data_IF_966579652538
#
_entry.id   IF_966579652538
#
_cell.length_a   1.000
_cell.length_b   1.000
_cell.length_c   1.000
_cell.angle_alpha   90.00
_cell.angle_beta   90.00
_cell.angle_gamma   90.00
#
_symmetry.space_group_name_H-M   'P 1'
#
loop_
_entity.id
_entity.type
_entity.pdbx_description
1 polymer ?
#
# COMPACT_ATOMS: atom_id res chain seq x y z
N UNK A 1 4.17 11.78 5.53
CA UNK A 1 3.34 11.07 5.10
C UNK A 1 2.93 10.32 6.40
N UNK A 2 1.39 10.58 6.55
CA UNK A 2 1.03 10.00 7.82
C UNK A 2 1.03 8.59 8.05
N UNK A 3 0.44 7.91 7.21
CA UNK A 3 0.82 6.74 7.14
C UNK A 3 1.60 5.54 7.51
N UNK A 4 2.90 6.41 6.63
CA UNK A 4 3.77 5.54 6.72
C UNK A 4 4.80 5.54 7.99
N UNK A 5 4.62 7.14 8.36
CA UNK A 5 5.03 7.57 9.89
C UNK A 5 4.52 6.37 10.87
N UNK A 6 3.35 6.36 10.92
CA UNK A 6 2.68 5.62 11.87
C UNK A 6 3.12 4.29 11.85
N UNK A 7 3.25 3.67 10.75
CA UNK A 7 3.71 2.38 10.66
C UNK A 7 4.66 2.35 11.05
N UNK A 8 5.85 3.10 10.95
CA UNK A 8 7.20 2.80 11.22
C UNK A 8 7.26 3.28 12.86
N UNK A 9 6.59 3.96 13.44
CA UNK A 9 6.53 4.09 14.92
C UNK A 9 6.00 3.21 15.38
N UNK A 10 5.04 2.12 14.97
CA UNK A 10 4.72 1.11 15.42
C UNK A 10 5.57 -0.02 15.17
N UNK A 11 6.33 -0.14 14.11
CA UNK A 11 7.50 -1.07 13.76
C UNK A 11 8.57 -1.20 14.59
N UNK A 12 9.31 -0.03 15.04
CA UNK A 12 9.78 0.25 16.02
C UNK A 12 9.64 0.22 17.17
N UNK A 13 8.26 0.74 17.80
CA UNK A 13 8.04 -0.01 19.30
C UNK A 13 7.85 -1.31 19.56
N UNK A 14 7.74 -2.61 18.64
CA UNK A 14 7.45 -3.63 18.77
C UNK A 14 8.41 -4.75 18.19
N UNK A 15 9.35 -3.97 17.40
CA UNK A 15 10.49 -4.49 17.13
C UNK A 15 9.89 -5.33 15.76
N UNK A 16 9.11 -5.00 15.05
CA UNK A 16 8.58 -5.84 14.19
C UNK A 16 8.98 -5.13 13.00
N UNK A 17 9.33 -6.17 11.30
CA UNK A 17 9.26 -6.24 9.96
C UNK A 17 8.05 -5.30 9.59
N UNK A 18 8.60 -4.43 9.09
CA UNK A 18 7.71 -3.30 7.64
C UNK A 18 7.58 -3.77 6.58
N UNK A 19 6.76 -4.41 5.70
CA UNK A 19 6.22 -4.44 4.22
C UNK A 19 5.45 -2.84 3.89
N UNK A 20 6.07 -2.70 3.20
CA UNK A 20 5.79 -1.48 2.40
C UNK A 20 4.94 -1.93 1.26
N UNK A 21 3.53 -1.52 0.36
CA UNK A 21 3.02 -2.32 -0.21
C UNK A 21 2.92 -1.53 -1.14
N UNK A 22 2.35 -1.72 -2.72
CA UNK A 22 1.77 -0.48 -3.60
C UNK A 22 1.28 -1.64 -4.49
N UNK A 23 0.04 -1.88 -4.66
CA UNK A 23 -0.93 -2.85 -5.37
C UNK A 23 -1.10 -1.56 -7.01
N UNK A 24 -0.61 -1.59 -7.57
CA UNK A 24 -1.06 -1.48 -9.34
C UNK A 24 -2.09 -2.46 -9.73
N UNK A 25 -3.11 -0.74 -10.16
CA UNK A 25 -4.44 -1.71 -10.64
C UNK A 25 -4.81 -1.35 -12.35
N UNK A 26 -4.60 -2.78 -12.73
CA UNK A 26 -3.99 -2.47 -14.45
C UNK A 26 -5.65 -2.57 -14.84
N UNK A 27 -6.54 -2.90 -14.89
CA UNK A 27 -7.93 -2.91 -15.42
C UNK A 27 -8.04 -1.36 -15.20
N UNK A 28 -8.42 -0.59 -13.86
CA UNK A 28 -8.43 1.10 -14.18
C UNK A 28 -7.50 1.69 -15.28
N UNK A 29 -6.04 1.41 -15.26
CA UNK A 29 -5.74 1.81 -16.35
C UNK A 29 -5.96 1.34 -17.75
N UNK A 30 -6.57 0.38 -18.01
CA UNK A 30 -7.33 0.27 -19.38
C UNK A 30 -8.36 1.07 -19.47
N UNK A 31 -9.34 1.00 -18.49
CA UNK A 31 -10.72 2.49 -18.58
C UNK A 31 -10.41 3.56 -18.96
N UNK A 32 -8.66 3.76 -18.56
CA UNK A 32 -9.22 5.72 -18.88
C UNK A 32 -7.69 6.04 -19.98
N UNK A 33 -7.05 4.93 -20.44
CA UNK A 33 -6.50 4.77 -21.88
C UNK A 33 -7.28 4.04 -22.78
N UNK A 34 -8.56 3.22 -22.93
CA UNK A 34 -8.87 2.80 -23.85
C UNK A 34 -8.50 0.86 -23.84
N UNK A 35 -8.69 0.06 -25.03
CA UNK A 35 -8.15 -1.01 -24.86
C UNK A 35 -6.56 -1.80 -25.02
N UNK A 36 -5.93 -0.86 -25.16
CA UNK A 36 -4.33 -0.71 -25.91
C UNK A 36 -4.04 0.05 -24.35
N UNK A 37 -3.45 -0.59 -23.54
CA UNK A 37 -2.58 0.11 -22.45
C UNK A 37 -0.84 -0.35 -23.11
N UNK A 38 -0.03 0.41 -24.05
CA UNK A 38 1.36 0.03 -24.31
C UNK A 38 1.97 -0.46 -23.32
N UNK A 39 2.61 -1.20 -23.78
CA UNK A 39 3.50 -2.03 -22.82
C UNK A 39 4.89 -0.83 -21.47
N UNK A 40 4.95 0.06 -22.84
CA UNK A 40 6.05 1.55 -22.49
C UNK A 40 5.36 2.09 -21.42
N UNK A 41 3.72 1.98 -21.46
CA UNK A 41 3.23 2.73 -20.11
C UNK A 41 3.26 1.92 -19.29
N UNK A 42 3.29 0.93 -19.36
CA UNK A 42 3.04 -0.12 -17.58
C UNK A 42 4.27 0.02 -16.98
N UNK A 43 5.46 -0.06 -18.52
CA UNK A 43 7.01 -0.05 -17.76
C UNK A 43 7.22 1.46 -17.26
N UNK A 44 6.72 2.15 -17.85
CA UNK A 44 7.37 3.78 -16.83
C UNK A 44 6.12 3.87 -15.69
N UNK A 45 4.96 3.06 -15.24
CA UNK A 45 4.09 2.83 -14.31
C UNK A 45 5.12 2.05 -13.25
N UNK A 46 5.35 1.15 -13.96
CA UNK A 46 6.05 0.15 -13.05
C UNK A 46 7.71 0.73 -12.14
N UNK A 47 8.66 1.39 -13.30
CA UNK A 47 9.91 2.32 -12.63
C UNK A 47 9.27 3.53 -11.51
N UNK A 48 8.50 4.49 -11.73
CA UNK A 48 7.94 5.05 -10.88
C UNK A 48 7.70 4.89 -9.71
N UNK A 49 6.84 3.42 -9.60
CA UNK A 49 6.12 3.20 -8.18
C UNK A 49 7.61 2.47 -7.60
N UNK A 50 8.31 2.11 -8.34
CA UNK A 50 9.86 1.47 -7.73
C UNK A 50 10.61 2.50 -7.20
N UNK A 51 10.53 3.61 -7.93
CA UNK A 51 11.22 4.69 -7.29
C UNK A 51 10.60 5.46 -6.08
N UNK A 52 9.20 5.30 -5.90
CA UNK A 52 8.44 5.73 -4.90
C UNK A 52 8.79 4.95 -3.68
N UNK A 53 8.60 3.60 -3.69
CA UNK A 53 8.72 2.89 -2.69
C UNK A 53 9.88 2.54 -2.12
N UNK A 54 10.88 2.67 -3.12
CA UNK A 54 12.61 3.19 -2.56
C UNK A 54 12.87 4.10 -1.89
N UNK A 55 12.22 4.85 -2.02
CA UNK A 55 11.81 6.94 -1.23
C UNK A 55 11.94 6.53 -0.43
N UNK A 56 10.16 6.11 0.19
CA UNK A 56 9.48 5.08 1.58
C UNK A 56 10.71 4.51 2.13
N UNK A 57 11.45 3.53 1.43
CA UNK A 57 12.18 2.47 2.35
C UNK A 57 13.18 3.02 3.36
N UNK A 58 13.44 4.21 2.46
CA UNK A 58 14.95 5.24 2.88
C UNK A 58 14.43 5.66 4.05
N UNK A 59 13.56 6.81 3.88
CA UNK A 59 12.53 7.46 5.21
C UNK A 59 12.66 6.46 6.00
N UNK A 60 12.11 5.17 6.18
CA UNK A 60 12.12 4.48 7.09
C UNK A 60 13.38 4.43 7.71
N UNK A 61 14.46 3.61 6.49
CA UNK A 61 15.86 3.80 7.08
C UNK A 61 16.49 4.69 8.11
N UNK A 62 16.02 6.23 7.81
CA UNK A 62 16.39 7.21 8.19
C UNK A 62 15.79 7.39 9.40
N UNK A 63 14.57 7.22 9.61
CA UNK A 63 14.18 7.39 10.98
C UNK A 63 14.35 6.14 11.83
N UNK A 64 15.18 5.31 11.60
CA UNK A 64 15.79 4.12 12.61
C UNK A 64 15.15 3.09 12.64
N UNK A 65 14.06 2.68 11.56
CA UNK A 65 13.82 0.88 10.99
C UNK A 65 15.01 0.58 10.12
N UNK A 66 15.49 -0.55 10.20
CA UNK A 66 16.48 -0.97 9.42
C UNK A 66 15.48 -2.20 8.90
N UNK A 67 14.74 -2.73 9.42
CA UNK A 67 13.82 -4.26 9.15
C UNK A 67 12.70 -3.81 8.56
N UNK A 68 12.60 -3.36 7.18
CA UNK A 68 11.75 -2.88 6.06
C UNK A 68 12.59 -3.36 4.48
N UNK A 69 10.96 -3.71 4.28
CA UNK A 69 10.83 -4.59 2.52
C UNK A 69 9.75 -3.68 2.01
N UNK A 70 9.83 -3.64 0.64
CA UNK A 70 9.51 -2.71 -0.25
C UNK A 70 8.30 -3.99 -1.34
N UNK A 71 6.87 -4.03 -1.17
CA UNK A 71 6.48 -4.60 -2.35
C UNK A 71 5.57 -3.99 -3.14
N UNK A 72 5.39 -4.61 -4.91
CA UNK A 72 5.11 -4.30 -5.86
C UNK A 72 3.94 -5.21 -6.31
N UNK A 73 2.52 -4.76 -6.12
CA UNK A 73 2.04 -6.47 -7.00
C UNK A 73 0.58 -5.83 -7.79
N UNK A 74 0.76 -6.06 -9.04
CA UNK A 74 -0.56 -6.08 -9.81
C UNK A 74 -1.55 -6.33 -9.79
N UNK A 75 -2.96 -5.89 -10.16
CA UNK A 75 -4.53 -6.65 -9.79
C UNK A 75 -5.07 -5.57 -9.21
N UNK A 76 -6.00 -6.56 -8.39
CA UNK A 76 -7.49 -6.19 -7.24
C UNK A 76 -6.54 -5.69 -5.89
N UNK A 77 -6.63 -4.26 -5.92
CA UNK A 77 -6.19 -3.82 -4.55
C UNK A 77 -7.04 -4.03 -2.89
N UNK A 78 -8.50 -4.22 -3.18
CA UNK A 78 -8.83 -5.39 -2.10
C UNK A 78 -8.39 -6.55 -1.84
N UNK A 79 -8.52 -7.51 -2.45
CA UNK A 79 -8.15 -8.90 -2.37
C UNK A 79 -6.90 -8.81 -2.18
N UNK A 80 -5.72 -8.10 -3.05
CA UNK A 80 -4.56 -8.32 -1.98
C UNK A 80 -4.21 -8.00 -1.27
N UNK A 81 -4.39 -6.85 -0.85
CA UNK A 81 -4.51 -5.71 1.27
C UNK A 81 -4.76 -6.49 1.98
N UNK A 82 -5.57 -7.05 1.50
CA UNK A 82 -7.14 -7.76 2.67
C UNK A 82 -6.43 -9.10 2.81
N UNK A 83 -6.36 -9.77 1.93
CA UNK A 83 -5.90 -11.24 1.76
C UNK A 83 -4.66 -11.80 1.37
N UNK A 84 -4.54 -11.54 -0.12
CA UNK A 84 -3.35 -12.48 -0.65
C UNK A 84 -2.12 -12.02 -0.23
N UNK A 85 -1.87 -10.92 -0.17
CA UNK A 85 -0.38 -10.41 0.45
C UNK A 85 0.10 -10.85 2.29
N UNK A 86 -1.14 -10.04 3.15
CA UNK A 86 -1.19 -10.88 4.61
C UNK A 86 -0.95 -12.25 4.84
N UNK A 87 -1.40 -13.01 3.49
CA UNK A 87 -1.77 -14.36 3.53
C UNK A 87 0.20 -14.96 3.37
N UNK A 88 0.45 -14.69 2.64
CA UNK A 88 1.64 -14.82 1.92
C UNK A 88 3.19 -14.66 2.84
N UNK A 89 2.94 -13.39 3.43
CA UNK A 89 3.98 -13.00 4.35
C UNK A 89 3.53 -13.15 6.13
N UNK A 90 2.96 -13.73 6.08
CA UNK A 90 1.79 -14.00 7.82
C UNK A 90 2.07 -12.15 8.41
N UNK A 91 1.76 -11.29 7.64
CA UNK A 91 1.01 -10.27 8.32
C UNK A 91 0.21 -10.53 9.49
N UNK A 92 0.23 -9.72 10.89
CA UNK A 92 -0.27 -9.53 11.60
C UNK A 92 -0.78 -8.03 12.04
N UNK A 93 -0.68 -6.98 11.12
CA UNK A 93 -1.38 -5.49 10.96
C UNK A 93 -0.83 -5.18 9.83
N UNK A 94 -2.37 -4.45 9.60
CA UNK A 94 -2.54 -4.04 8.36
C UNK A 94 -2.66 -2.06 8.88
N UNK A 95 -1.56 -1.45 8.33
CA UNK A 95 -1.88 0.38 8.14
C UNK A 95 -2.00 0.96 6.93
N UNK A 96 -3.38 1.44 7.03
CA UNK A 96 -4.03 2.07 6.16
C UNK A 96 -4.90 3.43 6.14
N UNK A 97 -4.63 4.20 5.12
CA UNK A 97 -5.52 5.83 4.93
C UNK A 97 -6.04 5.20 4.98
N UNK A 98 -7.09 6.36 5.53
CA UNK A 98 -8.69 6.50 5.87
C UNK A 98 -9.22 6.67 3.77
N UNK A 99 -8.32 7.17 2.78
CA UNK A 99 -8.74 7.75 1.85
C UNK A 99 -7.74 7.66 1.19
N UNK A 100 -7.58 6.97 -0.70
CA UNK A 100 -6.82 7.19 -1.35
C UNK A 100 -6.57 9.26 -1.54
N UNK A 101 -5.36 8.97 -2.66
CA UNK A 101 -4.69 10.71 -2.70
C UNK A 101 -5.48 11.70 -3.38
N UNK A 102 -6.64 11.08 -3.77
CA UNK A 102 -7.69 12.23 -4.40
C UNK A 102 -8.85 12.63 -3.54
N UNK A 103 -9.09 12.07 -2.36
CA UNK A 103 -10.00 12.24 -1.16
C UNK A 103 -9.90 13.85 -0.71
N UNK A 104 -10.90 14.43 -1.02
CA UNK A 104 -10.75 15.62 -0.13
C UNK A 104 -11.73 15.83 0.85
N UNK A 105 -12.95 14.87 1.29
CA UNK A 105 -13.76 14.78 2.80
C UNK A 105 -12.74 13.39 3.49
N UNK A 106 -12.95 14.03 4.64
CA UNK A 106 -12.19 13.74 6.00
C UNK A 106 -13.05 12.39 6.50
N UNK A 107 -14.11 12.47 6.34
CA UNK A 107 -15.33 11.43 6.97
C UNK A 107 -15.41 10.08 6.08
N UNK A 108 -15.37 10.57 4.82
CA UNK A 108 -15.42 9.32 3.65
C UNK A 108 -14.44 8.32 3.87
N UNK A 109 -14.55 7.44 4.14
CA UNK A 109 -13.30 6.14 4.19
C UNK A 109 -13.43 5.69 2.90
N UNK A 110 -12.43 5.12 1.82
CA UNK A 110 -12.75 4.50 0.68
C UNK A 110 -12.89 3.39 0.52
N UNK A 111 -13.26 2.93 -0.54
CA UNK A 111 -13.86 1.59 -0.76
C UNK A 111 -12.97 0.61 -0.79
N UNK A 112 -11.36 0.43 -0.65
CA UNK A 112 -10.47 -0.43 -0.79
C UNK A 112 -10.27 -0.88 1.13
N UNK A 113 -10.17 0.63 1.54
CA UNK A 113 -10.08 0.63 3.70
C UNK A 113 -11.22 -0.04 3.78
N UNK A 114 -12.18 0.62 3.28
CA UNK A 114 -13.59 -0.36 4.19
C UNK A 114 -13.82 -1.71 3.52
N UNK A 115 -13.37 -2.26 3.00
CA UNK A 115 -13.30 -3.30 2.20
C UNK A 115 -12.12 -4.15 3.11
N UNK A 116 -10.88 -3.62 3.26
CA UNK A 116 -9.87 -4.52 4.07
C UNK A 116 -9.90 -4.69 5.70
N UNK A 117 -11.14 -3.45 5.97
CA UNK A 117 -11.46 -3.51 7.36
C UNK A 117 -12.47 -4.72 7.91
N UNK A 118 -13.41 -5.09 6.41
CA UNK A 118 -14.24 -5.87 7.11
C UNK A 118 -13.74 -7.33 6.62
N UNK A 119 -12.95 -7.80 5.82
CA UNK A 119 -12.15 -8.69 5.26
C UNK A 119 -11.08 -9.65 5.86
N UNK A 120 -10.39 -8.51 6.34
CA UNK A 120 -8.53 -8.65 6.37
C UNK A 120 -9.25 -9.40 7.95
N UNK A 121 -8.21 -10.70 7.75
CA UNK A 121 -7.95 -11.40 9.38
C UNK A 121 -6.82 -10.74 9.82
N UNK A 122 -5.58 -10.13 9.70
CA UNK A 122 -5.30 -9.13 10.41
C UNK A 122 -5.78 -7.88 11.11
N UNK A 123 -5.49 -7.71 12.55
CA UNK A 123 -5.92 -6.12 12.81
C UNK A 123 -5.56 -4.42 11.83
N UNK A 124 -6.38 -4.28 11.60
CA UNK A 124 -6.45 -2.95 10.96
C UNK A 124 -6.52 -1.63 11.50
N UNK A 125 -5.45 -0.96 10.92
CA UNK A 125 -5.37 0.15 11.82
C UNK A 125 -5.65 1.03 10.46
N UNK A 126 -6.33 2.31 10.47
CA UNK A 126 -6.42 3.64 9.97
C UNK A 126 -6.38 4.37 10.06
N UNK A 127 -5.32 5.25 9.49
CA UNK A 127 -4.80 6.45 9.41
C UNK A 127 -5.49 7.85 9.09
N UNK A 128 -6.10 8.51 9.47
CA UNK A 128 -6.43 9.74 8.82
C UNK A 128 -5.72 11.02 8.25
#
# INVERSE_FOLDING_TARGET
MPVLDRAIELAKQNGSHLDILNVIQVTQFNRNYGNAVSADTVYKLTDQTKEILETLKQTAIKQGLSDVSIHMRFGNPKKIIAQEFPNDHNDDLIVIGATGLTAVERLVVGSVTNYVVRVAKPDVLIVK
#
